data_IF_490927228295
#
_entry.id   IF_490927228295
#
_cell.length_a   1.000
_cell.length_b   1.000
_cell.length_c   1.000
_cell.angle_alpha   90.00
_cell.angle_beta   90.00
_cell.angle_gamma   90.00
#
_symmetry.space_group_name_H-M   'P 1'
#
loop_
_entity.id
_entity.type
_entity.pdbx_description
1 polymer ?
#
# COMPACT_ATOMS: atom_id res chain seq x y z
N UNK A 1 -7.19 -30.48 -20.33
CA UNK A 1 -6.88 -29.18 -21.12
C UNK A 1 -7.20 -28.20 -20.20
N UNK A 2 -8.16 -28.11 -19.18
CA UNK A 2 -8.81 -27.12 -18.66
C UNK A 2 -7.85 -26.45 -17.64
N UNK A 3 -6.53 -27.45 -16.65
CA UNK A 3 -6.10 -27.17 -15.58
C UNK A 3 -4.33 -26.27 -16.08
N UNK A 4 -4.21 -25.89 -17.86
CA UNK A 4 -3.61 -25.41 -18.20
C UNK A 4 -3.49 -23.71 -18.43
N UNK A 5 -5.10 -23.46 -18.47
CA UNK A 5 -5.68 -22.21 -18.62
C UNK A 5 -5.37 -21.36 -17.40
N UNK A 6 -5.44 -21.61 -16.83
CA UNK A 6 -5.24 -20.65 -14.92
C UNK A 6 -3.90 -20.27 -14.81
N UNK A 7 -2.88 -20.40 -15.46
CA UNK A 7 -1.41 -20.46 -15.11
C UNK A 7 -1.01 -19.11 -15.18
N UNK A 8 -1.32 -18.55 -16.64
CA UNK A 8 -1.17 -17.30 -17.30
C UNK A 8 -2.17 -16.27 -17.63
N UNK A 9 -1.84 -15.15 -17.50
CA UNK A 9 -2.81 -14.02 -17.65
C UNK A 9 -2.20 -13.08 -18.62
N UNK A 10 -3.27 -12.42 -19.21
CA UNK A 10 -2.82 -11.14 -20.07
C UNK A 10 -2.86 -10.08 -19.71
N UNK A 11 -1.65 -9.04 -19.68
CA UNK A 11 -1.18 -7.81 -19.15
C UNK A 11 -2.69 -6.82 -19.18
N UNK A 12 -3.27 -6.81 -19.85
CA UNK A 12 -4.73 -6.06 -19.39
C UNK A 12 -5.09 -6.56 -18.63
N UNK A 13 -5.25 -7.80 -18.18
CA UNK A 13 -5.94 -8.37 -17.24
C UNK A 13 -5.16 -8.09 -15.37
N UNK A 14 -3.60 -8.11 -15.67
CA UNK A 14 -3.38 -7.45 -14.50
C UNK A 14 -3.35 -5.76 -14.73
N UNK A 15 -3.45 -5.42 -15.62
CA UNK A 15 -4.03 -3.73 -15.31
C UNK A 15 -4.99 -3.65 -14.92
N UNK A 16 -6.13 -4.11 -14.97
CA UNK A 16 -7.71 -4.19 -14.48
C UNK A 16 -7.68 -4.36 -12.92
N UNK A 17 -6.70 -5.36 -12.46
CA UNK A 17 -6.58 -5.48 -11.09
C UNK A 17 -6.07 -4.81 -10.25
N UNK A 18 -4.99 -3.74 -10.83
CA UNK A 18 -4.45 -2.43 -10.18
C UNK A 18 -5.00 -1.00 -10.57
N UNK A 19 -5.78 -0.76 -11.57
CA UNK A 19 -6.89 -0.07 -11.61
C UNK A 19 -8.32 -0.46 -10.58
N UNK A 20 -8.84 -1.15 -10.53
CA UNK A 20 -9.56 -1.62 -9.50
C UNK A 20 -9.35 -1.35 -8.11
N UNK A 21 -8.02 -2.25 -7.84
CA UNK A 21 -7.57 -1.84 -6.32
C UNK A 21 -7.29 -0.34 -6.25
N UNK A 22 -6.65 0.39 -7.46
CA UNK A 22 -6.52 2.02 -7.42
C UNK A 22 -7.83 2.18 -7.00
N UNK A 23 -9.13 2.31 -7.11
CA UNK A 23 -10.45 2.65 -7.07
C UNK A 23 -10.55 2.24 -5.40
N UNK A 24 -10.61 1.04 -5.46
CA UNK A 24 -10.94 0.60 -3.82
C UNK A 24 -9.68 1.61 -2.56
N UNK A 25 -8.38 1.69 -3.46
CA UNK A 25 -7.84 2.15 -2.05
C UNK A 25 -8.10 3.59 -2.19
N UNK A 26 -8.86 4.29 -3.24
CA UNK A 26 -8.97 5.81 -3.33
C UNK A 26 -10.50 6.05 -2.54
N UNK A 27 -11.08 5.08 -2.47
CA UNK A 27 -12.80 4.91 -1.54
C UNK A 27 -11.71 4.90 -0.07
N UNK A 28 -11.15 4.15 0.27
CA UNK A 28 -9.85 3.70 1.02
C UNK A 28 -9.48 5.08 2.00
N UNK A 29 -9.13 6.02 1.22
CA UNK A 29 -7.95 6.87 1.74
C UNK A 29 -9.42 8.28 1.91
N UNK A 30 -10.53 8.32 1.19
CA UNK A 30 -11.51 9.26 2.11
C UNK A 30 -11.88 8.47 2.90
N UNK A 31 -12.63 7.60 3.03
CA UNK A 31 -13.06 7.30 4.54
C UNK A 31 -11.74 7.36 5.73
N UNK A 32 -10.43 7.11 5.52
CA UNK A 32 -9.20 7.15 6.30
C UNK A 32 -9.22 8.55 6.99
N UNK A 33 -9.96 9.56 5.95
CA UNK A 33 -9.80 11.44 5.83
C UNK A 33 -10.75 11.90 6.57
N UNK A 34 -12.05 11.00 6.40
CA UNK A 34 -13.30 11.52 6.58
C UNK A 34 -13.28 11.78 8.49
N UNK A 35 -12.66 11.27 9.31
CA UNK A 35 -12.59 11.22 10.83
C UNK A 35 -12.40 12.66 10.74
N UNK A 36 -11.20 13.74 10.32
CA UNK A 36 -10.47 14.76 10.29
C UNK A 36 -11.94 15.79 10.91
N UNK A 37 -13.13 15.77 9.64
CA UNK A 37 -14.01 16.31 9.65
C UNK A 37 -14.95 16.28 11.23
N UNK A 38 -14.52 15.09 11.51
CA UNK A 38 -15.49 15.14 13.64
C UNK A 38 -14.78 15.66 14.32
N UNK A 39 -14.82 16.42 14.93
CA UNK A 39 -14.70 17.49 16.01
C UNK A 39 -14.33 17.10 16.89
N UNK A 40 -15.23 16.23 17.49
CA UNK A 40 -14.78 15.22 19.16
C UNK A 40 -13.70 14.28 18.72
N UNK A 41 -13.12 14.26 17.63
CA UNK A 41 -11.97 13.07 17.07
C UNK A 41 -10.39 13.94 17.68
N UNK A 42 -10.95 15.41 17.55
CA UNK A 42 -9.41 16.27 17.60
C UNK A 42 -8.53 15.89 16.90
N UNK A 43 -8.74 15.45 15.62
CA UNK A 43 -7.81 15.15 14.81
C UNK A 43 -6.70 16.18 14.09
N UNK A 44 -7.40 17.41 13.86
CA UNK A 44 -6.33 18.55 13.88
C UNK A 44 -5.49 18.70 14.80
N UNK A 45 -5.89 18.72 16.30
CA UNK A 45 -5.10 19.17 17.21
C UNK A 45 -3.42 17.81 17.20
N UNK A 46 -4.32 16.68 17.32
CA UNK A 46 -3.53 15.42 17.29
C UNK A 46 -1.83 15.59 16.37
N UNK A 47 -2.72 16.27 15.14
CA UNK A 47 -1.74 16.51 13.96
C UNK A 47 -0.44 17.45 14.14
N UNK A 48 -0.50 18.41 15.24
CA UNK A 48 -0.04 19.30 15.60
C UNK A 48 1.46 18.73 16.64
N UNK A 49 1.28 17.83 17.29
CA UNK A 49 1.74 16.86 18.19
C UNK A 49 2.43 15.96 18.07
N UNK A 50 3.51 15.71 18.47
CA UNK A 50 4.38 14.44 18.42
C UNK A 50 3.78 13.47 19.47
N UNK A 51 3.19 11.93 19.21
CA UNK A 51 3.65 11.13 17.79
C UNK A 51 2.62 11.59 16.69
N UNK A 52 1.67 12.16 16.91
CA UNK A 52 0.02 12.83 15.93
C UNK A 52 0.05 13.04 14.58
N UNK A 53 1.74 13.44 14.20
CA UNK A 53 2.17 13.89 12.70
C UNK A 53 2.51 12.56 12.25
N UNK A 54 2.48 11.32 12.86
CA UNK A 54 2.92 9.69 12.14
C UNK A 54 1.51 9.78 11.08
N UNK A 55 0.40 10.22 11.75
CA UNK A 55 -0.72 10.08 11.15
C UNK A 55 -0.86 10.75 9.30
N UNK A 56 -0.03 11.82 9.63
CA UNK A 56 0.07 12.67 7.95
C UNK A 56 0.94 11.59 7.31
N UNK A 57 1.67 11.17 8.08
CA UNK A 57 2.97 10.85 6.91
C UNK A 57 2.82 9.40 6.59
N UNK A 58 2.18 8.47 7.32
CA UNK A 58 0.80 7.15 7.02
C UNK A 58 0.10 7.53 5.64
N UNK A 59 -0.84 8.78 6.18
CA UNK A 59 -1.49 9.35 5.24
C UNK A 59 -1.14 9.08 3.77
N UNK A 60 0.03 10.46 3.71
CA UNK A 60 0.56 10.74 2.49
C UNK A 60 1.45 9.24 2.10
N UNK A 61 1.79 8.36 2.91
CA UNK A 61 2.45 6.64 2.19
C UNK A 61 1.27 6.44 1.59
N UNK A 62 -0.16 5.86 2.21
CA UNK A 62 -1.47 5.78 1.73
C UNK A 62 -1.39 5.74 0.30
N UNK A 63 -1.66 7.24 -0.10
CA UNK A 63 -1.87 8.17 -1.15
C UNK A 63 -0.45 7.49 -2.32
N UNK A 64 0.26 8.12 -1.72
CA UNK A 64 1.45 8.26 -2.47
C UNK A 64 1.95 6.47 -3.07
N UNK A 65 2.07 5.74 -2.47
CA UNK A 65 2.36 3.75 -2.18
C UNK A 65 0.89 3.55 -2.74
N UNK A 66 -0.27 3.54 -2.19
CA UNK A 66 -1.16 2.27 -2.41
C UNK A 66 -2.49 3.00 -3.44
N UNK A 67 -2.32 4.79 -3.59
CA UNK A 67 -3.15 4.59 -4.46
C UNK A 67 -2.32 5.08 -5.87
N UNK A 68 -1.44 5.78 -5.75
CA UNK A 68 -0.90 6.49 -6.92
C UNK A 68 0.42 5.24 -7.44
N UNK A 69 0.84 4.30 -6.87
CA UNK A 69 1.42 3.12 -6.54
C UNK A 69 0.61 2.09 -7.75
N UNK A 70 -0.63 2.01 -6.90
CA UNK A 70 -1.62 1.08 -7.67
C UNK A 70 -2.03 1.66 -9.47
N UNK A 71 -1.79 2.59 -9.27
CA UNK A 71 -2.28 3.34 -11.00
C UNK A 71 -0.96 3.06 -11.36
N UNK A 72 0.02 3.51 -11.26
CA UNK A 72 1.25 3.36 -11.87
C UNK A 72 1.73 1.54 -12.15
N UNK A 73 1.30 0.94 -11.09
CA UNK A 73 1.54 -0.54 -11.73
C UNK A 73 0.59 -1.44 -12.63
N UNK A 74 -1.05 -0.68 -12.83
CA UNK A 74 -2.03 -0.86 -14.13
C UNK A 74 -1.10 -0.07 -15.45
N UNK A 75 -0.61 1.04 -15.13
CA UNK A 75 -0.42 1.72 -16.54
C UNK A 75 0.90 0.86 -16.94
N UNK A 76 1.66 0.47 -16.22
CA UNK A 76 2.91 0.03 -16.53
C UNK A 76 2.81 -1.59 -17.41
N UNK A 77 1.69 -2.53 -16.50
CA UNK A 77 0.69 -3.46 -16.77
C UNK A 77 -0.18 -3.72 -18.18
N UNK A 78 -0.33 -2.32 -18.41
CA UNK A 78 -0.82 -1.78 -19.87
C UNK A 78 0.26 -1.94 -20.79
N UNK A 79 0.88 -0.82 -20.51
CA UNK A 79 1.80 -0.35 -21.40
C UNK A 79 2.94 -1.86 -21.72
N UNK A 80 3.04 -2.84 -20.90
CA UNK A 80 3.93 -3.86 -21.30
C UNK A 80 3.68 -4.68 -22.22
N UNK A 81 1.66 -4.83 -22.35
CA UNK A 81 1.14 -5.38 -23.85
C UNK A 81 1.49 -4.49 -24.99
N UNK A 82 1.10 -3.43 -24.81
CA UNK A 82 1.03 -2.40 -25.87
C UNK A 82 2.80 -1.78 -26.31
N UNK A 83 3.49 -1.50 -25.45
CA UNK A 83 5.01 -1.43 -26.14
C UNK A 83 6.06 -2.22 -25.93
N UNK A 84 5.90 -3.05 -24.94
CA UNK A 84 6.65 -4.26 -24.89
C UNK A 84 6.40 -5.91 -25.63
N UNK A 85 5.00 -5.47 -26.49
CA UNK A 85 4.27 -6.69 -26.89
C UNK A 85 4.35 -7.77 -26.26
N UNK A 86 3.68 -8.15 -24.91
CA UNK A 86 3.78 -8.85 -23.77
C UNK A 86 2.70 -9.85 -24.16
N UNK A 87 2.89 -11.21 -24.50
CA UNK A 87 1.41 -11.94 -24.64
C UNK A 87 0.61 -12.22 -23.14
N UNK A 88 1.41 -12.67 -22.60
CA UNK A 88 1.65 -13.42 -21.52
C UNK A 88 2.16 -13.23 -19.62
N UNK A 89 1.60 -13.12 -18.48
CA UNK A 89 2.52 -12.91 -17.30
C UNK A 89 2.08 -14.14 -16.56
N UNK A 90 2.97 -14.64 -15.76
CA UNK A 90 2.84 -15.48 -15.21
C UNK A 90 1.36 -15.32 -13.58
N UNK A 91 0.40 -15.74 -13.67
CA UNK A 91 -0.80 -15.23 -12.65
C UNK A 91 -0.28 -14.86 -11.65
N UNK A 92 0.34 -16.55 -10.67
CA UNK A 92 0.87 -15.80 -9.17
C UNK A 92 1.81 -15.26 -9.17
N UNK A 93 2.66 -14.47 -10.24
CA UNK A 93 3.32 -13.41 -9.78
C UNK A 93 2.64 -12.30 -9.79
N UNK A 94 2.11 -12.14 -10.71
CA UNK A 94 1.16 -10.76 -10.36
C UNK A 94 0.22 -10.56 -9.25
N UNK A 95 -0.23 -12.19 -9.14
CA UNK A 95 -1.01 -12.03 -7.74
C UNK A 95 -0.52 -11.52 -6.57
N UNK A 96 0.64 -12.86 -6.30
CA UNK A 96 1.82 -12.35 -5.43
C UNK A 96 1.85 -11.03 -5.11
N UNK A 97 2.13 -10.33 -6.40
CA UNK A 97 2.42 -8.79 -6.50
C UNK A 97 1.67 -7.68 -5.87
N UNK A 98 0.49 -8.03 -6.34
CA UNK A 98 -0.91 -7.41 -6.08
C UNK A 98 -1.10 -7.13 -4.56
N UNK A 99 -1.47 -8.70 -4.20
CA UNK A 99 -1.19 -8.76 -2.56
C UNK A 99 -0.16 -8.25 -1.28
N UNK A 100 1.30 -8.43 -1.90
CA UNK A 100 2.13 -7.31 -1.09
C UNK A 100 2.02 -5.96 -0.85
N UNK A 101 2.04 -5.77 -2.40
CA UNK A 101 1.73 -4.52 -2.14
C UNK A 101 0.46 -3.81 -1.54
N UNK A 102 -0.86 -4.43 -1.46
CA UNK A 102 -1.93 -4.18 -0.66
C UNK A 102 -1.64 -4.06 0.82
N UNK A 103 -1.12 -5.40 1.40
CA UNK A 103 -0.93 -5.42 2.57
C UNK A 103 0.36 -4.44 3.26
N UNK A 104 1.34 -4.36 2.53
CA UNK A 104 2.12 -3.22 2.60
C UNK A 104 1.50 -2.25 2.99
N UNK A 105 0.71 -1.38 2.06
CA UNK A 105 -0.10 -0.29 1.74
C UNK A 105 -1.30 -0.10 3.13
N UNK A 106 -1.69 -1.02 3.11
CA UNK A 106 -2.71 -1.19 4.46
C UNK A 106 -2.14 -1.51 5.49
N UNK A 107 -1.21 -2.52 6.02
CA UNK A 107 -0.60 -2.76 7.02
C UNK A 107 0.36 -1.28 7.39
N UNK A 108 1.00 -0.30 6.57
CA UNK A 108 1.79 0.63 7.16
C UNK A 108 0.71 1.32 7.45
N UNK A 109 -0.34 1.97 6.53
CA UNK A 109 -1.74 3.06 7.11
C UNK A 109 -1.87 2.93 8.19
N UNK A 110 -2.12 1.53 8.20
CA UNK A 110 -2.98 1.28 10.04
C UNK A 110 -2.11 1.22 10.84
N UNK A 111 -0.94 0.75 11.27
CA UNK A 111 0.09 0.67 12.35
C UNK A 111 0.80 2.19 12.55
N UNK A 112 1.24 2.79 11.66
CA UNK A 112 1.79 3.74 11.38
C UNK A 112 0.72 5.10 11.64
N UNK A 113 -0.51 5.37 11.16
CA UNK A 113 -1.46 6.19 11.19
C UNK A 113 -2.05 5.83 12.57
N UNK A 114 -3.03 4.69 12.39
CA UNK A 114 -3.43 4.33 13.57
C UNK A 114 -2.66 4.31 15.18
N UNK A 115 -1.91 2.79 14.62
CA UNK A 115 -1.35 2.40 16.36
C UNK A 115 -0.35 3.47 16.43
N UNK A 116 0.64 3.99 15.88
CA UNK A 116 1.58 5.17 16.43
C UNK A 116 0.82 6.24 16.72
N UNK A 117 0.60 6.98 15.32
CA UNK A 117 0.01 8.49 15.48
C UNK A 117 -1.49 8.38 16.10
N UNK A 118 -2.42 7.71 16.20
CA UNK A 118 -3.82 8.08 16.78
C UNK A 118 -3.62 7.76 17.91
N UNK A 119 -3.02 6.49 18.58
CA UNK A 119 -2.45 6.27 20.06
C UNK A 119 -2.08 7.11 20.58
N UNK A 120 -0.82 7.63 20.15
CA UNK A 120 -0.10 8.34 20.89
C UNK A 120 -0.38 9.77 20.58
N UNK A 121 -0.57 10.30 19.70
CA UNK A 121 -1.12 11.71 19.51
C UNK A 121 -2.19 11.73 20.67
N UNK A 122 -3.34 10.97 20.73
CA UNK A 122 -4.40 10.77 21.85
C UNK A 122 -3.64 10.85 23.28
N UNK A 123 -2.69 10.24 23.48
CA UNK A 123 -1.88 10.01 24.75
C UNK A 123 -0.83 11.94 25.38
N UNK A 124 -0.86 12.10 23.98
CA UNK A 124 -0.17 13.20 24.21
C UNK A 124 -0.96 14.25 24.59
N UNK A 125 -2.45 14.59 23.90
CA UNK A 125 -3.42 15.44 23.84
C UNK A 125 -3.92 15.38 25.69
N UNK A 126 -3.43 14.14 26.15
CA UNK A 126 -3.88 13.40 27.75
C UNK A 126 -3.20 13.95 28.32
N UNK A 127 -2.21 14.95 28.13
CA UNK A 127 -0.77 14.91 28.99
C UNK A 127 0.29 14.00 29.59
N UNK A 128 0.03 12.69 29.05
CA UNK A 128 1.03 11.48 28.96
C UNK A 128 2.33 11.83 28.43
N UNK A 129 3.32 11.70 29.34
CA UNK A 129 4.36 11.99 29.42
C UNK A 129 5.25 11.19 28.33
N UNK A 130 6.55 11.92 27.79
CA UNK A 130 6.89 10.95 26.43
C UNK A 130 7.52 9.89 26.40
N UNK A 131 7.81 9.31 27.84
CA UNK A 131 8.81 8.27 28.15
C UNK A 131 7.62 7.21 28.10
N UNK A 132 6.75 7.53 28.28
CA UNK A 132 5.29 6.59 28.52
C UNK A 132 4.68 6.29 27.23
N UNK A 133 4.53 7.64 26.14
CA UNK A 133 4.01 7.54 25.28
C UNK A 133 4.79 6.40 24.03
N UNK A 134 6.19 6.41 24.34
CA UNK A 134 7.21 5.79 23.58
C UNK A 134 7.08 4.18 23.47
N UNK A 135 7.03 4.23 25.28
CA UNK A 135 6.71 2.98 25.33
C UNK A 135 5.51 2.23 24.90
N UNK A 136 4.44 3.22 24.97
CA UNK A 136 3.26 2.73 24.26
C UNK A 136 3.10 2.00 22.62
N UNK A 137 4.05 2.71 22.38
CA UNK A 137 3.72 3.07 20.29
C UNK A 137 4.91 1.98 19.86
N UNK A 138 6.03 1.73 20.88
CA UNK A 138 7.19 1.18 20.19
C UNK A 138 6.97 -0.46 19.63
N UNK A 139 6.16 -1.11 20.36
CA UNK A 139 5.50 -2.54 19.79
C UNK A 139 5.51 -1.83 18.14
N UNK A 140 4.86 -1.17 17.51
CA UNK A 140 4.36 -0.99 16.37
C UNK A 140 5.46 -0.33 15.02
N UNK A 141 6.66 0.11 16.27
CA UNK A 141 7.97 0.57 15.40
C UNK A 141 8.67 -0.92 14.31
N UNK A 142 8.37 -1.97 15.06
CA UNK A 142 9.09 -3.69 13.76
C UNK A 142 8.07 -3.73 12.96
N UNK A 143 7.03 -4.20 13.29
CA UNK A 143 6.02 -4.36 12.19
C UNK A 143 5.90 -3.21 10.93
N UNK A 144 5.99 -1.76 11.46
CA UNK A 144 6.33 -1.38 9.96
C UNK A 144 7.13 -1.25 9.31
N UNK A 145 8.13 -1.63 9.80
CA UNK A 145 9.72 -1.43 9.40
C UNK A 145 9.35 -2.63 8.10
N UNK A 146 8.95 -4.34 8.45
CA UNK A 146 8.69 -4.74 8.06
C UNK A 146 7.44 -5.08 6.56
N UNK A 147 6.62 -4.06 7.08
CA UNK A 147 5.27 -4.19 6.34
C UNK A 147 6.39 -3.01 4.89
N UNK A 148 7.26 -2.03 5.50
CA UNK A 148 7.71 -1.43 4.49
C UNK A 148 8.20 -2.21 3.50
N UNK A 149 9.39 -2.95 4.09
CA UNK A 149 10.48 -4.12 3.15
C UNK A 149 8.90 -4.53 2.12
N UNK A 150 8.10 -5.03 3.03
CA UNK A 150 7.27 -6.19 1.87
C UNK A 150 6.80 -5.12 0.90
N UNK A 151 6.94 -4.06 1.28
CA UNK A 151 6.18 -2.98 0.23
C UNK A 151 7.42 -2.93 -0.93
N UNK A 152 8.51 -3.12 -0.40
CA UNK A 152 10.00 -2.69 -1.74
C UNK A 152 9.99 -3.87 -2.51
N UNK A 153 9.56 -5.24 -1.85
CA UNK A 153 9.66 -6.95 -2.21
C UNK A 153 8.47 -6.89 -3.13
N UNK A 154 7.27 -6.16 -2.82
CA UNK A 154 6.48 -6.25 -4.16
C UNK A 154 6.98 -5.97 -5.34
N UNK A 155 7.14 -4.19 -5.02
CA UNK A 155 7.59 -3.45 -6.25
C UNK A 155 9.07 -4.45 -7.10
N UNK A 156 9.65 -5.01 -6.65
CA UNK A 156 11.09 -5.90 -6.96
C UNK A 156 9.98 -6.85 -7.72
N UNK A 157 9.02 -7.88 -7.25
CA UNK A 157 8.30 -8.74 -7.99
C UNK A 157 7.35 -8.24 -9.08
N UNK A 158 7.20 -6.80 -9.17
CA UNK A 158 6.42 -6.13 -10.27
C UNK A 158 7.28 -6.35 -11.32
N UNK A 159 8.48 -5.76 -10.81
CA UNK A 159 9.38 -5.28 -12.41
C UNK A 159 9.90 -7.10 -12.76
N UNK A 160 10.19 -7.69 -11.73
CA UNK A 160 10.93 -9.27 -12.10
C UNK A 160 9.47 -9.74 -12.95
N UNK A 161 7.79 -9.45 -12.87
CA UNK A 161 7.04 -10.12 -13.44
C UNK A 161 6.90 -9.86 -14.61
N UNK A 162 7.45 -8.40 -14.85
CA UNK A 162 7.59 -8.11 -16.51
C UNK A 162 8.85 -8.45 -17.38
N UNK A 163 9.63 -8.30 -16.71
CA UNK A 163 10.74 -9.18 -17.35
C UNK A 163 10.96 -10.37 -17.56
N UNK A 164 10.00 -11.27 -16.77
CA UNK A 164 9.94 -13.07 -17.14
C UNK A 164 8.76 -12.48 -17.92
N UNK A 165 7.94 -11.88 -18.50
CA UNK A 165 7.05 -11.69 -19.46
C UNK A 165 7.58 -11.45 -20.85
N UNK A 166 8.55 -10.51 -20.73
CA UNK A 166 9.50 -9.81 -21.97
C UNK A 166 10.40 -10.95 -22.27
N UNK A 167 10.54 -11.78 -21.53
CA UNK A 167 11.82 -13.17 -21.90
C UNK A 167 10.75 -14.22 -22.46
N UNK A 168 9.49 -14.48 -22.08
CA UNK A 168 9.08 -15.38 -22.16
C UNK A 168 8.12 -15.19 -23.42
N UNK A 169 7.92 -13.80 -24.18
CA UNK A 169 7.57 -13.07 -25.62
C UNK A 169 8.49 -13.42 -26.16
N UNK A 170 10.05 -13.64 -26.34
CA UNK A 170 10.74 -13.38 -27.25
C UNK A 170 11.66 -14.96 -27.76
N UNK A 171 11.06 -15.90 -26.80
CA UNK A 171 11.29 -17.29 -27.18
C UNK A 171 9.53 -18.19 -27.84
#
# INVERSE_FOLDING_TARGET
MILAEKKSLHPHTAARYFLFTTFVNICAAVLITTPVLVARLALPLKLTEWPGTWMFIAYGVFVGFGVFGSLAWSTIHYLSATLLNIKLLRRKLVVTHLILHNVAAYGVGFLMGYGAGYVGGTARLEGVGVAVITALISWTVIPIGILIFIGLLSAILGVFTVLDGWTMSRR
#
